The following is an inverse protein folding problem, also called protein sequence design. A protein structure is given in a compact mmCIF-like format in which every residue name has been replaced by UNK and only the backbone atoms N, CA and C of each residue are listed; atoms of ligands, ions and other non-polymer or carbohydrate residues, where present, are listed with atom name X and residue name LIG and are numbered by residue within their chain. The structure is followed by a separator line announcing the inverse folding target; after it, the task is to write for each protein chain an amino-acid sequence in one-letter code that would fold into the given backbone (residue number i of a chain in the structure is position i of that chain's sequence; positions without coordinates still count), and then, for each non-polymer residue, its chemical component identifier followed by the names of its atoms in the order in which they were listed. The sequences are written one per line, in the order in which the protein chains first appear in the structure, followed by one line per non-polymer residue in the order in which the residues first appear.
data_IF_864983006315
#
_entry.id   IF_864983006315
#
_cell.length_a   1.000
_cell.length_b   1.000
_cell.length_c   1.000
_cell.angle_alpha   90.00
_cell.angle_beta   90.00
_cell.angle_gamma   90.00
#
_symmetry.space_group_name_H-M   'P 1'
#
loop_
_entity.id
_entity.type
_entity.pdbx_description
1 polymer ?
#
# COMPACT_ATOMS: atom_id res chain seq x y z
N UNK A 1 4.73 3.11 49.00
CA UNK A 1 4.43 2.88 47.33
C UNK A 1 5.14 1.46 46.56
N UNK A 2 4.45 0.59 46.40
CA UNK A 2 4.55 -0.67 46.11
C UNK A 2 5.35 -0.35 44.39
N UNK A 3 7.19 -0.59 44.50
CA UNK A 3 7.36 -0.58 42.96
C UNK A 3 7.12 -1.85 41.92
N UNK A 4 7.03 -1.43 40.87
CA UNK A 4 6.90 -2.16 39.62
C UNK A 4 8.01 -2.42 39.20
N UNK A 5 8.78 -3.45 38.80
CA UNK A 5 9.58 -3.62 37.69
C UNK A 5 9.21 -4.78 36.62
N UNK A 6 10.01 -4.13 35.63
CA UNK A 6 9.18 -5.32 34.76
C UNK A 6 10.52 -5.53 34.22
N UNK A 7 10.90 -6.61 33.66
CA UNK A 7 12.38 -6.85 33.08
C UNK A 7 12.34 -7.37 31.59
N UNK A 8 12.91 -6.81 30.89
CA UNK A 8 13.10 -6.87 29.20
C UNK A 8 14.19 -7.46 29.32
N UNK A 9 13.64 -9.01 28.25
CA UNK A 9 15.30 -9.41 27.92
C UNK A 9 14.71 -9.93 26.32
N UNK A 10 15.77 -9.99 25.38
CA UNK A 10 15.79 -10.20 24.12
C UNK A 10 17.22 -10.79 23.59
N UNK A 11 16.72 -12.18 22.72
CA UNK A 11 18.30 -12.83 22.78
C UNK A 11 18.14 -12.69 21.26
N UNK A 12 17.64 -12.31 20.23
CA UNK A 12 17.37 -12.07 19.03
C UNK A 12 17.14 -10.68 18.12
N UNK A 13 17.22 -9.63 18.65
CA UNK A 13 16.79 -8.54 19.08
C UNK A 13 15.78 -8.05 18.15
N UNK A 14 16.03 -7.49 16.73
CA UNK A 14 14.43 -6.92 16.18
C UNK A 14 14.04 -8.05 15.51
N UNK A 15 14.46 -9.52 15.10
CA UNK A 15 13.73 -10.23 14.72
C UNK A 15 12.70 -10.63 15.71
N UNK A 16 13.16 -10.62 17.06
CA UNK A 16 11.79 -11.05 17.96
C UNK A 16 10.84 -9.95 18.23
N UNK A 17 11.43 -8.63 18.15
CA UNK A 17 10.47 -7.51 18.19
C UNK A 17 9.76 -7.18 16.93
N UNK A 18 10.06 -7.90 15.45
CA UNK A 18 8.71 -7.99 14.44
C UNK A 18 8.29 -9.05 14.84
N UNK A 19 8.13 -10.36 15.52
CA UNK A 19 7.31 -11.58 16.24
C UNK A 19 6.60 -10.76 17.19
N UNK A 20 6.74 -10.09 18.15
CA UNK A 20 6.68 -9.39 18.89
C UNK A 20 4.86 -8.37 18.34
N UNK A 21 5.91 -7.59 17.41
CA UNK A 21 4.37 -6.34 16.56
C UNK A 21 3.08 -7.83 15.89
N UNK A 22 4.08 -8.45 15.34
CA UNK A 22 3.25 -9.11 14.68
C UNK A 22 2.20 -10.33 15.04
N UNK A 23 2.59 -10.55 16.68
CA UNK A 23 1.75 -11.60 17.14
C UNK A 23 0.56 -12.21 17.03
N UNK A 24 -0.27 -11.16 16.63
CA UNK A 24 -1.64 -11.44 16.20
C UNK A 24 -2.01 -11.22 15.20
N UNK A 25 -1.37 -11.26 13.71
CA UNK A 25 -1.36 -11.72 13.19
C UNK A 25 -1.30 -13.06 11.98
N UNK A 26 -2.22 -13.53 11.37
CA UNK A 26 -1.88 -14.35 10.49
C UNK A 26 -0.55 -14.40 9.20
N UNK A 27 0.99 -14.92 9.99
CA UNK A 27 2.03 -14.93 9.15
C UNK A 27 1.34 -15.33 7.58
N UNK A 28 2.21 -14.69 6.60
CA UNK A 28 2.48 -15.45 5.16
C UNK A 28 4.00 -16.34 5.14
N UNK A 29 4.75 -15.82 5.74
CA UNK A 29 6.17 -16.33 5.82
C UNK A 29 5.94 -16.54 7.02
N UNK A 30 6.98 -17.72 6.97
CA UNK A 30 7.45 -18.57 8.16
C UNK A 30 8.20 -17.71 9.14
N UNK A 31 9.03 -17.35 8.41
CA UNK A 31 10.68 -16.87 9.11
C UNK A 31 10.74 -15.39 9.34
N UNK A 32 10.81 -14.48 9.82
CA UNK A 32 11.57 -12.92 9.90
C UNK A 32 12.69 -12.27 9.02
N UNK A 33 12.82 -12.40 8.05
CA UNK A 33 14.07 -11.47 7.35
C UNK A 33 14.46 -10.29 8.05
N UNK A 34 15.63 -11.14 8.10
CA UNK A 34 17.06 -10.22 9.00
C UNK A 34 18.03 -10.07 8.17
N UNK A 35 17.93 -8.92 8.48
CA UNK A 35 19.09 -7.75 7.16
C UNK A 35 20.16 -7.07 8.56
N UNK A 36 21.56 -7.64 8.54
CA UNK A 36 22.25 -6.53 9.25
C UNK A 36 23.63 -6.76 8.02
N UNK A 37 23.84 -5.42 7.84
CA UNK A 37 25.22 -4.77 6.99
C UNK A 37 25.49 -3.04 7.24
N UNK A 38 26.57 -3.04 6.40
CA UNK A 38 27.10 -2.02 6.77
C UNK A 38 27.08 -1.18 4.97
N UNK A 39 26.72 -0.08 4.77
CA UNK A 39 26.67 0.18 3.29
C UNK A 39 27.09 1.31 3.53
N UNK A 40 27.87 2.29 3.23
CA UNK A 40 28.54 3.65 3.04
C UNK A 40 28.73 4.52 4.75
N UNK A 41 29.72 3.14 5.29
CA UNK A 41 29.96 3.82 6.49
C UNK A 41 28.76 3.42 7.85
N UNK A 42 27.25 3.23 6.96
CA UNK A 42 26.15 3.20 7.69
C UNK A 42 25.90 1.76 8.18
N UNK A 43 26.09 1.61 9.72
CA UNK A 43 24.86 0.33 9.79
C UNK A 43 23.50 0.11 9.37
N UNK A 44 23.21 -0.73 9.12
CA UNK A 44 21.82 -0.95 8.66
C UNK A 44 21.29 -1.98 9.14
N UNK A 45 20.29 -2.22 10.08
CA UNK A 45 20.14 -3.54 10.43
C UNK A 45 18.46 -3.10 10.54
N UNK A 46 17.52 -4.23 9.62
CA UNK A 46 16.11 -4.31 8.89
C UNK A 46 15.70 -5.86 9.63
N UNK A 47 14.86 -5.71 10.31
CA UNK A 47 13.67 -7.06 10.40
C UNK A 47 12.63 -6.94 9.73
N UNK A 48 12.24 -7.98 9.39
CA UNK A 48 11.02 -7.64 8.50
C UNK A 48 10.04 -9.02 8.16
N UNK A 49 8.78 -9.13 8.07
CA UNK A 49 7.79 -10.03 7.68
C UNK A 49 6.75 -9.63 6.84
N UNK A 50 5.63 -10.61 6.21
CA UNK A 50 4.80 -10.35 5.31
C UNK A 50 3.68 -11.41 6.21
N UNK A 51 2.81 -10.56 6.32
CA UNK A 51 0.84 -11.13 6.93
C UNK A 51 -0.04 -11.12 6.00
N UNK A 52 -1.09 -12.01 6.54
CA UNK A 52 -2.63 -11.68 5.73
C UNK A 52 -2.90 -10.36 6.03
N UNK A 53 -2.87 -9.24 6.67
CA UNK A 53 -3.46 -7.80 6.84
C UNK A 53 -3.21 -7.24 5.89
N UNK A 54 -4.20 -6.32 5.98
CA UNK A 54 -4.09 -5.06 4.76
C UNK A 54 -3.18 -4.04 5.05
N UNK A 55 -2.53 -4.25 6.57
CA UNK A 55 -1.96 -2.09 6.54
C UNK A 55 -0.57 -2.77 6.43
N UNK A 56 0.06 -1.67 6.07
CA UNK A 56 1.91 -1.36 6.67
C UNK A 56 2.01 -1.36 8.56
N UNK A 57 2.62 -1.73 8.99
CA UNK A 57 3.25 -1.58 10.15
C UNK A 57 5.09 -1.56 9.85
N UNK A 58 5.54 -0.30 9.97
CA UNK A 58 6.80 0.11 10.08
C UNK A 58 7.09 1.07 10.93
N UNK A 59 8.17 0.64 11.83
CA UNK A 59 8.54 1.38 12.78
C UNK A 59 10.36 1.52 12.43
N UNK A 60 10.73 2.90 12.38
CA UNK A 60 11.82 3.22 12.15
C UNK A 60 13.17 3.76 13.50
N UNK A 61 13.96 3.54 13.14
CA UNK A 61 14.84 4.05 14.45
C UNK A 61 16.71 4.48 13.66
N UNK A 62 16.92 5.82 14.60
CA UNK A 62 17.97 6.16 14.42
C UNK A 62 18.65 6.08 15.46
N UNK A 63 19.88 5.82 16.02
CA UNK A 63 20.58 5.50 16.70
C UNK A 63 20.09 5.53 18.04
N UNK A 64 19.12 4.42 17.89
CA UNK A 64 18.18 3.71 19.29
C UNK A 64 16.74 4.93 19.47
N UNK A 65 16.53 6.42 18.71
CA UNK A 65 15.75 7.05 18.64
C UNK A 65 14.76 6.99 17.69
N UNK A 66 13.36 6.65 18.23
CA UNK A 66 11.94 6.09 17.48
C UNK A 66 11.60 7.71 16.54
N UNK A 67 11.74 7.33 15.38
CA UNK A 67 11.60 8.25 14.47
C UNK A 67 10.19 8.02 13.73
N UNK A 68 9.15 8.62 14.58
CA UNK A 68 7.59 8.53 14.29
C UNK A 68 7.44 8.83 12.91
N UNK A 69 8.06 10.05 12.29
CA UNK A 69 7.85 10.97 11.30
C UNK A 69 8.26 9.84 10.21
N UNK A 70 8.98 8.83 9.93
CA UNK A 70 10.93 8.30 9.40
C UNK A 70 11.59 9.35 9.00
N UNK A 71 11.50 9.46 7.75
CA UNK A 71 12.60 10.11 7.22
C UNK A 71 13.59 9.46 6.04
N UNK A 72 14.55 9.86 6.17
CA UNK A 72 15.60 9.37 4.51
C UNK A 72 15.78 7.52 4.78
N UNK A 73 16.12 6.78 5.65
CA UNK A 73 16.32 5.88 6.18
C UNK A 73 15.12 5.02 5.74
N UNK A 74 13.70 5.27 6.17
CA UNK A 74 12.52 5.00 5.94
C UNK A 74 11.81 5.15 4.52
N UNK A 75 12.45 6.38 3.53
CA UNK A 75 12.18 6.49 2.09
C UNK A 75 13.11 5.22 1.50
N UNK A 76 14.35 5.25 2.26
CA UNK A 76 15.41 4.38 1.46
C UNK A 76 15.26 2.87 1.55
N UNK A 77 14.46 2.88 2.55
CA UNK A 77 13.81 0.71 3.01
C UNK A 77 12.78 0.83 1.81
N UNK A 78 11.85 1.90 1.66
CA UNK A 78 10.53 1.69 0.79
C UNK A 78 11.05 1.56 -0.69
N UNK A 79 12.05 2.29 -0.94
CA UNK A 79 12.84 2.37 -2.10
C UNK A 79 13.32 1.23 -2.28
N UNK A 80 13.71 0.54 -1.88
CA UNK A 80 14.85 -0.62 -2.10
C UNK A 80 13.98 -1.88 -2.07
N UNK A 81 13.28 -2.02 -1.00
CA UNK A 81 11.85 -3.03 -0.94
C UNK A 81 11.08 -3.02 -2.05
N UNK A 82 10.30 -1.98 -2.60
CA UNK A 82 9.56 -1.86 -3.57
C UNK A 82 10.45 -2.63 -5.02
N UNK A 83 11.87 -1.92 -5.15
CA UNK A 83 12.85 -2.02 -6.43
C UNK A 83 12.93 -3.62 -6.69
N UNK A 84 13.15 -3.99 -5.72
CA UNK A 84 14.00 -5.32 -5.66
C UNK A 84 12.57 -6.29 -5.97
N UNK A 85 11.93 -6.62 -4.60
CA UNK A 85 10.01 -7.21 -4.90
C UNK A 85 9.47 -7.06 -6.77
N UNK A 86 9.73 -5.89 -6.91
CA UNK A 86 8.81 -5.46 -8.31
C UNK A 86 10.51 -6.60 -9.19
N UNK A 87 11.33 -5.81 -9.55
CA UNK A 87 12.46 -6.84 -10.03
C UNK A 87 11.97 -7.92 -10.58
N UNK A 88 12.31 -8.94 -8.83
CA UNK A 88 12.26 -10.03 -8.74
C UNK A 88 11.25 -11.21 -9.42
N UNK A 89 9.87 -10.20 -8.94
CA UNK A 89 8.42 -10.46 -9.84
C UNK A 89 8.41 -10.51 -11.01
N UNK A 90 9.03 -9.66 -11.75
CA UNK A 90 9.03 -9.19 -13.10
C UNK A 90 10.61 -10.24 -13.80
N UNK A 91 11.23 -10.55 -13.45
CA UNK A 91 12.53 -11.86 -13.58
C UNK A 91 11.35 -12.93 -13.84
N UNK A 92 10.49 -13.91 -12.42
CA UNK A 92 10.13 -14.82 -12.23
C UNK A 92 8.95 -14.71 -12.87
N UNK A 93 8.29 -14.08 -14.07
CA UNK A 93 7.19 -14.06 -14.63
C UNK A 93 6.35 -14.24 -14.12
N UNK A 94 5.82 -13.58 -12.49
CA UNK A 94 4.73 -13.98 -11.57
C UNK A 94 3.74 -12.92 -12.26
N UNK A 95 4.31 -11.60 -12.63
CA UNK A 95 3.22 -10.26 -12.49
C UNK A 95 2.86 -10.21 -14.23
N UNK A 96 3.38 -11.27 -15.07
CA UNK A 96 2.21 -11.32 -16.51
C UNK A 96 0.80 -11.92 -16.42
N UNK A 97 1.08 -12.18 -15.64
CA UNK A 97 -0.53 -13.23 -14.99
C UNK A 97 -1.52 -12.08 -14.57
N UNK A 98 -0.92 -10.98 -13.42
CA UNK A 98 -1.63 -9.96 -13.09
C UNK A 98 -2.25 -9.28 -14.10
N UNK A 99 -3.33 -8.85 -14.23
CA UNK A 99 -4.20 -8.05 -15.41
C UNK A 99 -4.51 -6.69 -14.80
N UNK A 100 -3.62 -6.25 -13.71
CA UNK A 100 -3.61 -5.06 -13.06
C UNK A 100 -2.35 -4.31 -12.85
N UNK A 101 -2.24 -2.66 -12.77
CA UNK A 101 -0.90 -2.20 -12.61
C UNK A 101 -1.04 -2.08 -10.75
N UNK A 102 0.24 -2.70 -10.67
CA UNK A 102 1.10 -2.69 -9.42
C UNK A 102 1.64 -1.51 -8.88
N UNK A 103 1.29 -0.98 -7.51
CA UNK A 103 1.74 0.09 -7.21
C UNK A 103 2.88 0.05 -6.27
N UNK A 104 3.77 0.88 -5.63
CA UNK A 104 4.67 1.31 -4.48
C UNK A 104 3.69 0.30 -3.28
N UNK A 105 2.41 0.90 -2.94
CA UNK A 105 1.64 0.53 -1.59
C UNK A 105 1.41 -0.79 -2.12
N UNK A 106 0.67 -1.37 -2.90
CA UNK A 106 0.53 -2.95 -2.79
C UNK A 106 1.72 -3.72 -2.52
N UNK A 107 2.96 -3.51 -2.65
CA UNK A 107 4.50 -4.04 -2.02
C UNK A 107 4.67 -3.97 -0.36
N UNK A 108 3.35 -3.02 0.32
CA UNK A 108 3.86 -2.46 1.45
C UNK A 108 2.32 -3.40 2.12
N UNK A 109 1.19 -3.66 1.38
CA UNK A 109 0.17 -4.42 2.25
C UNK A 109 0.27 -5.62 3.15
N UNK A 110 0.35 -5.22 4.24
CA UNK A 110 0.52 -6.80 5.12
C UNK A 110 2.10 -6.80 5.34
N UNK A 111 2.69 -5.93 5.46
CA UNK A 111 4.26 -5.78 5.73
C UNK A 111 4.49 -5.45 7.18
N UNK A 112 4.71 -5.91 8.04
CA UNK A 112 5.57 -5.80 9.09
C UNK A 112 7.50 -5.85 9.44
N UNK A 113 7.59 -4.27 9.63
CA UNK A 113 9.36 -4.07 9.34
C UNK A 113 9.63 -3.04 10.99
N UNK A 114 10.82 -3.66 11.15
CA UNK A 114 11.32 -2.18 12.06
C UNK A 114 12.81 -2.04 11.35
N UNK A 115 13.29 -0.98 11.48
CA UNK A 115 14.48 -0.58 10.57
C UNK A 115 15.29 0.30 11.96
N UNK A 116 16.63 -0.44 11.95
CA UNK A 116 17.31 0.43 12.84
C UNK A 116 18.63 1.04 11.95
N UNK A 117 19.21 2.34 11.99
CA UNK A 117 20.40 2.76 11.58
C UNK A 117 21.11 3.15 12.62
N UNK A 118 22.82 2.95 12.27
CA UNK A 118 23.20 4.46 13.36
C UNK A 118 24.22 5.25 12.70
N UNK A 119 23.88 6.22 12.61
CA UNK A 119 24.64 7.79 11.70
C UNK A 119 25.34 8.52 12.85
N UNK A 120 26.78 8.17 12.50
CA UNK A 120 27.79 9.63 13.41
C UNK A 120 27.06 10.97 13.79
N UNK A 121 26.56 11.69 12.97
CA UNK A 121 25.75 12.76 12.68
C UNK A 121 24.49 12.74 12.11
N UNK A 122 23.18 12.36 12.80
CA UNK A 122 22.37 12.34 12.64
C UNK A 122 21.71 14.11 12.57
N UNK A 123 21.13 14.40 11.07
CA UNK A 123 20.33 15.65 11.04
C UNK A 123 18.60 15.09 11.28
N UNK A 124 18.47 15.61 12.36
CA UNK A 124 16.99 15.53 12.47
C UNK A 124 16.09 16.87 11.84
N UNK A 125 14.91 16.92 11.53
CA UNK A 125 13.96 17.56 11.28
C UNK A 125 13.36 18.10 12.43
N UNK A 126 13.24 19.29 12.85
CA UNK A 126 13.08 19.65 14.82
C UNK A 126 13.76 18.80 15.83
N UNK A 127 13.26 19.11 17.12
CA UNK A 127 14.20 18.93 18.42
C UNK A 127 13.52 17.97 19.02
N UNK A 128 12.53 17.68 18.16
CA UNK A 128 11.69 16.57 18.69
C UNK A 128 12.21 15.24 18.28
N UNK A 129 13.18 15.27 17.25
CA UNK A 129 13.96 14.35 16.44
C UNK A 129 13.06 13.04 16.36
N UNK A 130 11.73 13.65 15.68
CA UNK A 130 11.23 12.39 14.74
C UNK A 130 11.49 12.03 12.96
N UNK A 131 11.94 12.95 12.61
CA UNK A 131 12.41 12.40 11.00
C UNK A 131 13.76 12.73 10.86
N UNK A 132 14.40 11.81 10.39
CA UNK A 132 15.68 11.79 9.82
C UNK A 132 15.71 12.88 8.45
N UNK A 133 16.58 13.60 8.13
CA UNK A 133 16.77 14.62 7.10
C UNK A 133 18.37 14.25 6.12
N UNK A 134 19.02 13.21 7.11
CA UNK A 134 20.41 13.29 5.83
C UNK A 134 20.05 12.54 4.64
N UNK A 135 20.63 13.33 3.62
CA UNK A 135 20.44 12.70 1.81
C UNK A 135 21.09 11.44 2.07
N UNK A 136 22.11 10.98 2.47
CA UNK A 136 23.42 9.78 2.05
C UNK A 136 22.58 8.40 2.61
N UNK A 137 21.86 8.48 3.80
CA UNK A 137 21.22 7.15 4.25
C UNK A 137 20.48 6.88 3.48
N UNK A 138 19.44 7.84 2.84
CA UNK A 138 18.55 7.36 1.63
C UNK A 138 19.36 6.05 0.63
N UNK A 139 20.69 6.49 0.28
CA UNK A 139 21.30 5.27 -0.81
C UNK A 139 21.76 4.51 -0.06
N UNK A 140 22.57 4.61 1.19
CA UNK A 140 22.58 3.56 1.53
C UNK A 140 21.88 2.18 2.34
N UNK A 141 20.79 2.54 2.92
CA UNK A 141 19.68 1.84 3.30
C UNK A 141 18.79 1.35 2.08
N UNK A 142 18.92 1.81 0.66
CA UNK A 142 18.38 1.53 -0.33
C UNK A 142 19.39 0.55 -1.14
N UNK A 143 20.37 0.42 -0.91
CA UNK A 143 21.67 -0.60 -1.49
C UNK A 143 21.75 -2.09 -0.18
N UNK A 144 21.43 -1.56 0.64
CA UNK A 144 21.70 -2.16 1.84
C UNK A 144 20.22 -3.34 1.31
N UNK A 145 19.37 -2.78 2.01
CA UNK A 145 18.15 -3.47 1.56
C UNK A 145 17.63 -4.48 0.23
N UNK A 146 18.21 -3.75 -0.68
CA UNK A 146 17.93 -4.05 -2.36
C UNK A 146 18.52 -5.70 -2.56
N UNK A 147 20.36 -5.28 -1.99
CA UNK A 147 20.83 -6.33 -2.57
C UNK A 147 20.75 -7.63 -1.34
N UNK A 148 20.29 -7.51 -0.20
CA UNK A 148 20.34 -8.85 1.14
C UNK A 148 18.65 -9.35 0.79
N UNK A 149 17.78 -8.34 0.52
CA UNK A 149 16.60 -8.92 0.29
C UNK A 149 16.35 -10.14 -1.62
N UNK A 150 17.27 -8.70 -2.36
CA UNK A 150 17.74 -9.76 -3.59
C UNK A 150 18.25 -11.07 -3.13
N UNK A 151 19.07 -11.76 -2.27
CA UNK A 151 19.96 -12.83 -2.07
C UNK A 151 19.20 -13.75 -1.32
N UNK A 152 18.02 -12.88 -0.20
CA UNK A 152 17.03 -13.49 0.38
C UNK A 152 15.71 -14.75 -0.46
N UNK A 153 15.51 -13.56 -1.07
CA UNK A 153 13.95 -13.49 -2.59
C UNK A 153 14.56 -15.24 -3.63
N UNK A 154 15.57 -15.28 -3.85
CA UNK A 154 16.17 -16.41 -4.28
C UNK A 154 16.74 -17.42 -3.62
N UNK A 155 17.27 -17.26 -2.22
CA UNK A 155 17.49 -18.65 -1.51
C UNK A 155 15.58 -18.84 -1.10
N UNK A 156 15.17 -18.51 -0.99
CA UNK A 156 13.56 -18.60 -0.73
C UNK A 156 12.52 -18.59 -1.81
N UNK A 157 12.90 -19.55 -2.81
CA UNK A 157 11.68 -18.79 -4.05
C UNK A 157 9.98 -19.19 -3.46
N UNK A 158 9.73 -19.86 -2.87
CA UNK A 158 8.70 -20.52 -2.13
C UNK A 158 8.09 -19.10 -1.19
N UNK A 159 8.51 -18.61 -0.36
CA UNK A 159 7.93 -17.16 0.44
C UNK A 159 7.81 -16.13 -0.42
N UNK A 160 8.95 -15.96 -1.59
CA UNK A 160 9.16 -14.62 -2.59
C UNK A 160 7.87 -14.84 -3.84
N UNK A 161 7.58 -16.08 -3.52
CA UNK A 161 6.10 -16.45 -4.60
C UNK A 161 4.94 -16.05 -3.74
N UNK A 162 5.02 -16.54 -2.67
CA UNK A 162 3.69 -15.80 -1.47
C UNK A 162 3.36 -14.78 -1.19
N UNK A 163 4.41 -14.04 -1.56
CA UNK A 163 4.64 -12.53 -0.93
C UNK A 163 4.34 -11.60 -2.55
N UNK A 164 4.78 -12.26 -3.52
CA UNK A 164 4.45 -11.28 -4.55
C UNK A 164 3.02 -11.55 -5.05
N UNK A 165 2.20 -13.10 -5.26
CA UNK A 165 1.11 -13.33 -4.89
C UNK A 165 -0.21 -12.20 -3.91
N UNK A 166 0.65 -12.20 -2.93
CA UNK A 166 -0.25 -10.93 -1.95
C UNK A 166 -0.08 -9.98 -2.57
N UNK A 167 1.07 -9.40 -2.97
CA UNK A 167 1.12 -8.25 -3.90
C UNK A 167 0.02 -8.19 -5.39
N UNK A 168 0.06 -8.84 -5.82
CA UNK A 168 -1.40 -8.84 -6.87
C UNK A 168 -2.34 -8.95 -6.47
N UNK A 169 -2.59 -9.97 -5.42
CA UNK A 169 -4.10 -10.00 -4.53
C UNK A 169 -4.27 -7.71 -4.31
N UNK A 170 -3.53 -7.59 -3.22
CA UNK A 170 -3.12 -6.42 -3.40
C UNK A 170 -4.18 -5.31 -4.10
N UNK A 171 -3.21 -5.50 -5.10
CA UNK A 171 -3.21 -4.47 -6.16
C UNK A 171 -4.75 -4.67 -7.21
N UNK A 172 -5.58 -6.19 -7.26
CA UNK A 172 -6.60 -6.62 -7.86
C UNK A 172 -7.80 -5.92 -6.86
N UNK A 173 -7.93 -6.14 -5.50
CA UNK A 173 -8.53 -6.00 -4.63
C UNK A 173 -8.56 -3.88 -4.57
N UNK A 174 -8.01 -3.24 -4.55
CA UNK A 174 -7.75 -1.88 -4.65
C UNK A 174 -8.31 -1.17 -6.16
N UNK A 175 -7.66 -1.99 -7.23
CA UNK A 175 -8.40 -1.94 -8.35
C UNK A 175 -9.80 -2.32 -8.43
N UNK A 176 -10.74 -2.96 -7.83
CA UNK A 176 -11.81 -3.47 -7.75
C UNK A 176 -12.58 -2.60 -6.77
N UNK A 177 -12.01 -2.42 -5.54
CA UNK A 177 -12.77 -1.15 -4.44
C UNK A 177 -12.82 0.07 -5.55
N UNK A 178 -11.96 0.59 -6.13
CA UNK A 178 -12.15 1.96 -6.68
C UNK A 178 -13.32 1.71 -8.27
N UNK A 179 -13.44 0.91 -8.61
CA UNK A 179 -14.65 0.54 -9.91
C UNK A 179 -15.54 0.25 -9.34
N UNK A 180 -15.59 0.00 -7.61
CA UNK A 180 -16.44 -0.33 -7.47
C UNK A 180 -17.35 1.24 -6.67
N UNK A 181 -17.11 2.05 -5.81
CA UNK A 181 -16.60 3.76 -5.78
C UNK A 181 -17.03 4.35 -6.95
N UNK A 182 -16.54 4.03 -8.12
CA UNK A 182 -17.14 5.03 -9.15
C UNK A 182 -18.10 4.07 -9.33
N UNK A 183 -18.66 3.18 -9.85
CA UNK A 183 -20.42 2.52 -9.91
C UNK A 183 -20.94 3.38 -8.80
N UNK A 184 -20.71 3.62 -7.84
CA UNK A 184 -21.98 3.89 -6.65
C UNK A 184 -21.55 5.43 -7.15
N UNK A 185 -20.60 5.78 -7.25
CA UNK A 185 -20.50 7.86 -7.37
C UNK A 185 -21.75 7.72 -9.03
N UNK A 186 -21.62 6.81 -10.09
CA UNK A 186 -22.21 7.30 -11.20
C UNK A 186 -23.55 6.60 -11.05
N UNK A 187 -24.00 6.01 -10.04
CA UNK A 187 -25.42 6.11 -9.84
C UNK A 187 -26.31 6.98 -8.97
N UNK A 188 -25.05 7.45 -7.61
CA UNK A 188 -26.07 8.13 -7.38
C UNK A 188 -26.57 9.91 -7.63
N UNK A 189 -25.54 10.46 -8.49
CA UNK A 189 -26.51 11.71 -9.83
C UNK A 189 -28.01 11.00 -10.30
N UNK A 190 -28.10 10.11 -10.41
CA UNK A 190 -29.15 9.60 -11.46
C UNK A 190 -30.12 9.02 -10.79
N UNK A 191 -29.94 8.36 -9.82
CA UNK A 191 -30.71 7.40 -9.21
C UNK A 191 -31.54 7.45 -7.74
N UNK A 192 -30.69 8.59 -7.26
CA UNK A 192 -31.30 9.01 -6.02
C UNK A 192 -31.60 10.38 -5.96
N UNK A 193 -32.13 10.98 -6.70
CA UNK A 193 -32.52 12.17 -7.30
C UNK A 193 -33.04 12.58 -8.38
N UNK A 194 -34.47 12.05 -9.06
CA UNK A 194 -34.86 12.04 -10.41
C UNK A 194 -34.30 13.14 -10.64
N UNK A 195 -34.45 13.59 -12.26
CA UNK A 195 -33.67 14.74 -12.82
C UNK A 195 -34.91 15.67 -12.40
N UNK A 196 -34.41 16.68 -12.23
CA UNK A 196 -35.66 18.04 -11.93
C UNK A 196 -36.49 17.70 -12.00
N UNK A 197 -37.97 17.88 -11.60
CA UNK A 197 -39.08 17.35 -12.44
C UNK A 197 -39.43 17.75 -13.95
N UNK A 198 -38.80 18.56 -14.66
CA UNK A 198 -38.94 19.17 -16.03
C UNK A 198 -38.22 18.06 -16.62
N UNK A 199 -37.34 17.12 -16.44
CA UNK A 199 -36.38 15.98 -17.73
C UNK A 199 -36.99 14.46 -17.56
N UNK A 200 -36.73 13.97 -18.17
CA UNK A 200 -37.04 12.54 -18.20
C UNK A 200 -35.65 12.04 -19.11
N UNK A 201 -35.27 10.82 -18.71
CA UNK A 201 -34.16 10.08 -19.31
C UNK A 201 -34.93 8.46 -20.01
N UNK A 202 -34.02 8.51 -20.56
CA UNK A 202 -34.18 6.76 -21.20
C UNK A 202 -33.32 5.57 -20.96
N UNK A 203 -34.11 4.44 -20.72
CA UNK A 203 -33.11 3.90 -20.35
C UNK A 203 -32.02 3.03 -21.07
N UNK A 204 -31.72 3.45 -22.33
CA UNK A 204 -30.75 2.81 -22.92
C UNK A 204 -29.64 3.68 -22.45
N UNK A 205 -28.21 2.97 -23.01
CA UNK A 205 -26.78 3.88 -22.62
C UNK A 205 -26.44 3.92 -23.71
N UNK A 206 -27.11 3.54 -25.02
CA UNK A 206 -26.64 3.38 -26.05
C UNK A 206 -26.48 5.01 -26.91
N UNK A 207 -25.64 6.06 -26.78
CA UNK A 207 -26.28 7.45 -27.64
C UNK A 207 -26.30 7.54 -28.44
N UNK A 208 -25.76 6.21 -29.80
CA UNK A 208 -26.35 6.05 -30.82
C UNK A 208 -27.73 6.06 -31.52
N UNK A 209 -28.34 5.77 -30.53
CA UNK A 209 -29.90 5.16 -30.91
C UNK A 209 -31.27 5.77 -29.63
N UNK A 210 -30.29 6.78 -29.00
CA UNK A 210 -31.60 7.90 -28.03
C UNK A 210 -31.72 8.99 -28.37
N UNK A 211 -33.02 9.45 -28.37
CA UNK A 211 -33.64 10.60 -29.04
C UNK A 211 -33.89 11.36 -28.25
N UNK A 212 -33.30 12.89 -28.51
CA UNK A 212 -33.22 14.13 -27.58
C UNK A 212 -34.83 14.78 -28.20
N UNK A 213 -35.74 14.81 -27.10
CA UNK A 213 -37.20 15.65 -27.32
C UNK A 213 -36.87 16.90 -26.55
N UNK A 214 -36.94 18.16 -27.01
CA UNK A 214 -37.22 19.67 -26.79
C UNK A 214 -38.64 19.88 -26.57
N UNK A 215 -38.89 20.09 -25.65
CA UNK A 215 -41.14 21.09 -25.73
C UNK A 215 -40.62 21.94 -24.70
N UNK A 216 -41.56 22.88 -25.36
CA UNK A 216 -41.93 23.98 -24.24
C UNK A 216 -43.44 23.95 -22.98
N UNK A 217 -42.38 24.50 -21.96
CA UNK A 217 -43.84 24.39 -21.27
C UNK A 217 -44.15 22.50 -20.48
N UNK A 218 -44.90 23.42 -19.12
CA UNK A 218 -44.47 21.92 -18.27
C UNK A 218 -46.38 20.98 -19.04
N UNK A 219 -47.05 21.91 -19.66
CA UNK A 219 -48.32 20.87 -20.52
C UNK A 219 -47.52 19.80 -21.52
N UNK A 220 -47.28 20.52 -22.65
CA UNK A 220 -46.25 19.56 -23.05
C UNK A 220 -45.55 18.53 -22.71
N UNK A 221 -44.41 19.19 -22.07
CA UNK A 221 -43.47 17.93 -21.17
C UNK A 221 -44.18 16.78 -20.81
N UNK A 222 -45.57 17.09 -19.97
CA UNK A 222 -46.54 16.07 -19.21
C UNK A 222 -46.69 15.10 -20.53
N UNK A 223 -46.85 15.89 -21.30
CA UNK A 223 -47.59 14.97 -22.69
C UNK A 223 -46.48 14.14 -23.23
N UNK A 224 -45.79 14.60 -23.60
CA UNK A 224 -44.49 14.36 -24.14
C UNK A 224 -43.65 12.99 -22.94
N UNK A 225 -43.80 13.26 -22.34
CA UNK A 225 -43.51 12.32 -21.10
C UNK A 225 -44.09 10.80 -20.75
N UNK A 226 -45.40 11.18 -21.13
CA UNK A 226 -46.38 10.11 -20.99
C UNK A 226 -46.06 8.58 -22.64
N UNK A 227 -46.15 10.27 -23.70
CA UNK A 227 -46.25 9.66 -24.84
C UNK A 227 -44.89 9.08 -25.55
N UNK A 228 -44.19 9.11 -24.54
CA UNK A 228 -42.20 8.56 -25.12
C UNK A 228 -42.16 7.23 -25.54
N UNK A 229 -41.05 6.68 -26.07
CA UNK A 229 -40.78 5.18 -25.69
C UNK A 229 -39.65 5.57 -25.15
N UNK A 230 -39.96 5.00 -23.23
CA UNK A 230 -38.84 4.58 -22.04
C UNK A 230 -37.27 4.21 -22.75
N UNK A 231 -37.39 3.37 -23.94
CA UNK A 231 -36.26 2.76 -24.43
C UNK A 231 -35.14 3.44 -24.54
N UNK A 232 -35.24 4.69 -25.22
CA UNK A 232 -34.60 5.28 -26.29
C UNK A 232 -34.78 6.81 -26.40
N UNK A 233 -35.98 7.32 -25.74
CA UNK A 233 -36.31 8.64 -25.82
C UNK A 233 -36.82 9.18 -24.53
#
# INVERSE_FOLDING_TARGET
GTYKSEVFHSTEGLKEFVRYIDHSKEKLIDDVIHIVTEKQGIPVEVAMTYNTSYNESVYSYVNDIHTIEGGTHLAGFRRGLTRTLKKYADDSKLLEKAKVEITGDDFREGLTAVISIKVAEPQFEGQTKTKLGNNEVTGAVDQAVGEALGYYLEEHPKEAKAIVEKVILAASARVAARKAREQVQRKSPLTGGGLPGKLADCSSKDASICELFLVEGDSAGGTAKQGRDRTFQ
#
